data_IF_130978701118
#
_entry.id   IF_130978701118
#
_cell.length_a   1.000
_cell.length_b   1.000
_cell.length_c   1.000
_cell.angle_alpha   90.00
_cell.angle_beta   90.00
_cell.angle_gamma   90.00
#
_symmetry.space_group_name_H-M   'P 1'
#
loop_
_entity.id
_entity.type
_entity.pdbx_description
1 polymer ?
#
# COMPACT_ATOMS: atom_id res chain seq x y z
N UNK A 1 -18.95 -28.46 45.24
CA UNK A 1 -18.08 -27.71 43.84
C UNK A 1 -18.85 -28.27 42.96
N UNK A 2 -18.94 -26.44 42.95
CA UNK A 2 -20.25 -26.23 41.84
C UNK A 2 -19.59 -26.20 40.60
N UNK A 3 -20.40 -27.13 39.37
CA UNK A 3 -19.51 -27.24 38.35
C UNK A 3 -19.14 -26.21 37.46
N UNK A 4 -17.71 -25.81 37.00
CA UNK A 4 -17.48 -24.52 35.94
C UNK A 4 -18.51 -24.71 34.86
N UNK A 5 -19.27 -23.20 34.78
CA UNK A 5 -19.78 -22.83 34.10
C UNK A 5 -18.88 -22.42 32.45
N UNK A 6 -19.35 -23.63 31.26
CA UNK A 6 -18.70 -23.24 29.98
C UNK A 6 -18.62 -22.44 29.61
N UNK A 7 -17.13 -21.87 29.49
CA UNK A 7 -16.76 -20.60 28.76
C UNK A 7 -17.38 -20.48 27.88
N UNK A 8 -17.98 -19.32 27.37
CA UNK A 8 -18.24 -18.54 26.41
C UNK A 8 -18.63 -19.21 24.86
N UNK A 9 -19.68 -18.71 24.11
CA UNK A 9 -20.05 -18.98 23.34
C UNK A 9 -18.89 -18.65 22.23
N UNK A 10 -18.48 -19.44 21.44
CA UNK A 10 -17.60 -19.33 20.08
C UNK A 10 -18.22 -18.32 19.20
N UNK A 11 -17.71 -17.14 19.58
CA UNK A 11 -18.09 -16.48 18.63
C UNK A 11 -17.48 -16.78 17.05
N UNK A 12 -18.59 -16.55 16.12
CA UNK A 12 -18.24 -17.92 14.95
C UNK A 12 -16.77 -17.02 14.20
N UNK A 13 -15.87 -17.27 14.05
CA UNK A 13 -14.65 -17.50 13.94
C UNK A 13 -14.41 -16.84 12.77
N UNK A 14 -13.89 -15.34 12.56
CA UNK A 14 -14.04 -14.63 11.41
C UNK A 14 -13.46 -15.47 10.61
N UNK A 15 -13.86 -15.59 9.06
CA UNK A 15 -12.60 -15.83 7.84
C UNK A 15 -13.01 -14.81 7.05
N UNK A 16 -11.48 -15.19 6.45
CA UNK A 16 -11.43 -13.64 5.62
C UNK A 16 -11.60 -14.30 4.34
N UNK A 17 -12.41 -13.40 2.91
CA UNK A 17 -12.53 -14.26 1.34
C UNK A 17 -11.33 -14.04 1.12
N UNK A 18 -11.40 -14.97 0.22
CA UNK A 18 -10.20 -15.50 -0.72
C UNK A 18 -10.49 -16.21 -1.91
N UNK A 19 -9.73 -15.29 -3.02
CA UNK A 19 -10.43 -15.99 -4.58
C UNK A 19 -10.33 -17.10 -4.54
N UNK A 20 -11.04 -18.17 -5.38
CA UNK A 20 -11.03 -19.38 -5.32
C UNK A 20 -9.84 -19.94 -6.52
N UNK A 21 -10.24 -18.75 -7.69
CA UNK A 21 -8.92 -19.06 -7.90
C UNK A 21 -7.40 -18.74 -7.65
N UNK A 22 -6.94 -18.19 -6.64
CA UNK A 22 -5.43 -17.92 -6.29
C UNK A 22 -5.82 -19.58 -5.28
N UNK A 23 -6.20 -19.95 -4.30
CA UNK A 23 -6.22 -21.49 -4.16
C UNK A 23 -5.98 -22.46 -4.51
N UNK A 24 -6.18 -22.43 -6.15
CA UNK A 24 -5.85 -23.54 -7.20
C UNK A 24 -4.75 -23.48 -7.98
N UNK A 25 -4.00 -22.08 -7.68
CA UNK A 25 -2.59 -22.03 -8.24
C UNK A 25 -2.00 -22.20 -6.89
N UNK A 26 -2.13 -22.52 -5.94
CA UNK A 26 -1.18 -22.71 -4.74
C UNK A 26 0.18 -23.22 -4.84
N UNK A 27 -0.25 -24.60 -5.34
CA UNK A 27 0.75 -25.26 -5.56
C UNK A 27 2.06 -24.74 -6.60
N UNK A 28 1.65 -23.65 -7.64
CA UNK A 28 3.18 -23.10 -8.19
C UNK A 28 3.12 -21.84 -7.96
N UNK A 29 1.87 -21.18 -7.04
CA UNK A 29 2.43 -19.46 -6.78
C UNK A 29 1.79 -19.30 -5.21
N UNK A 30 2.49 -20.07 -3.73
CA UNK A 30 1.70 -20.08 -3.21
C UNK A 30 1.91 -18.54 -2.51
N UNK A 31 3.02 -17.62 -2.94
CA UNK A 31 2.93 -16.03 -2.89
C UNK A 31 1.60 -15.27 -3.29
N UNK A 32 1.10 -15.75 -4.09
CA UNK A 32 -0.53 -15.26 -4.94
C UNK A 32 -1.24 -15.56 -3.37
N UNK A 33 -1.32 -16.23 -2.36
CA UNK A 33 -2.12 -15.97 -1.60
C UNK A 33 -1.87 -15.20 -0.59
N UNK A 34 -0.80 -14.98 0.05
CA UNK A 34 -0.03 -14.34 0.70
C UNK A 34 -0.30 -12.70 0.59
N UNK A 35 0.12 -12.20 -0.86
CA UNK A 35 -0.29 -11.38 -1.58
C UNK A 35 -2.04 -10.57 -1.70
N UNK A 36 -2.71 -11.63 -1.48
CA UNK A 36 -4.43 -11.58 -1.47
C UNK A 36 -4.68 -11.26 -0.61
N UNK A 37 -4.41 -11.93 0.95
CA UNK A 37 -4.37 -12.11 2.83
C UNK A 37 -3.93 -10.86 2.88
N UNK A 38 -2.74 -10.26 2.46
CA UNK A 38 -2.42 -9.19 2.90
C UNK A 38 -3.17 -7.72 2.46
N UNK A 39 -3.58 -8.13 1.00
CA UNK A 39 -4.25 -7.00 0.38
C UNK A 39 -5.71 -6.61 0.96
N UNK A 40 -6.53 -8.24 1.03
CA UNK A 40 -7.98 -8.68 2.19
C UNK A 40 -7.89 -7.38 2.99
N UNK A 41 -6.44 -7.76 4.25
CA UNK A 41 -6.51 -7.31 5.46
C UNK A 41 -6.15 -5.73 5.29
N UNK A 42 -5.67 -5.22 4.44
CA UNK A 42 -5.56 -4.13 4.19
C UNK A 42 -7.10 -3.45 3.90
N UNK A 43 -8.02 -4.01 3.17
CA UNK A 43 -9.27 -3.45 2.97
C UNK A 43 -9.90 -3.11 4.41
N UNK A 44 -10.02 -4.31 5.37
CA UNK A 44 -10.45 -4.55 5.98
C UNK A 44 -10.38 -3.69 6.90
N UNK A 45 -8.99 -2.98 7.07
CA UNK A 45 -8.58 -2.00 8.13
C UNK A 45 -8.66 -0.93 7.76
N UNK A 46 -9.06 -0.39 6.37
CA UNK A 46 -9.46 1.03 5.98
C UNK A 46 -7.63 1.26 5.49
N UNK A 47 -6.74 0.24 5.55
CA UNK A 47 -5.03 0.53 5.09
C UNK A 47 -4.44 1.14 6.53
N UNK A 48 -5.18 0.63 7.32
CA UNK A 48 -4.35 0.55 8.81
C UNK A 48 -3.36 -1.17 8.89
N UNK A 49 -2.77 -0.72 9.90
CA UNK A 49 -2.04 -2.10 10.24
C UNK A 49 -2.84 -2.58 11.41
N UNK A 50 -3.14 -3.88 11.17
CA UNK A 50 -4.43 -4.70 12.04
C UNK A 50 -4.01 -4.92 13.60
N UNK A 51 -5.15 -4.19 14.55
CA UNK A 51 -4.67 -4.56 15.41
C UNK A 51 -4.99 -5.86 15.92
N UNK A 52 -5.24 -6.15 17.26
CA UNK A 52 -5.66 -7.74 18.12
C UNK A 52 -6.75 -8.23 17.69
N UNK A 53 -7.73 -7.33 17.39
CA UNK A 53 -9.62 -7.48 17.25
C UNK A 53 -10.33 -7.57 16.14
N UNK A 54 -8.95 -7.19 14.67
CA UNK A 54 -9.94 -6.71 13.87
C UNK A 54 -9.79 -8.10 12.66
N UNK A 55 -8.53 -8.69 12.84
CA UNK A 55 -8.55 -10.01 12.17
C UNK A 55 -8.42 -11.15 12.84
N UNK A 56 -8.11 -12.85 12.89
CA UNK A 56 -8.05 -13.86 13.07
C UNK A 56 -6.07 -13.71 13.19
N UNK A 57 -5.79 -14.27 14.18
CA UNK A 57 -4.40 -13.93 14.70
C UNK A 57 -3.57 -14.53 13.37
N UNK A 58 -3.43 -15.67 13.01
CA UNK A 58 -2.93 -16.62 12.21
C UNK A 58 -3.04 -15.33 10.83
N UNK A 59 -4.17 -14.40 10.31
CA UNK A 59 -3.99 -13.47 9.30
C UNK A 59 -3.19 -12.16 9.67
N UNK A 60 -3.15 -11.79 11.12
CA UNK A 60 -2.39 -11.09 11.60
C UNK A 60 -0.47 -10.99 11.30
N UNK A 61 -0.70 -12.03 12.03
CA UNK A 61 0.57 -12.89 11.88
C UNK A 61 1.17 -12.75 10.41
N UNK A 62 0.65 -13.52 9.16
CA UNK A 62 0.69 -13.21 8.45
C UNK A 62 1.08 -12.24 7.39
N UNK A 63 0.26 -11.38 7.83
CA UNK A 63 0.26 -9.75 7.66
C UNK A 63 1.24 -8.87 8.12
N UNK A 64 1.79 -9.37 9.32
CA UNK A 64 2.83 -8.90 9.85
C UNK A 64 4.18 -9.37 9.37
N UNK A 65 4.62 -10.18 9.25
CA UNK A 65 5.18 -10.79 8.76
C UNK A 65 5.60 -10.66 6.87
N UNK A 66 4.31 -10.84 6.23
CA UNK A 66 4.67 -10.02 4.44
C UNK A 66 4.59 -8.52 4.98
N UNK A 67 4.69 -7.45 5.83
CA UNK A 67 4.54 -6.35 5.91
C UNK A 67 6.10 -6.14 5.94
N UNK A 68 6.90 -6.89 7.12
CA UNK A 68 8.40 -6.57 7.27
C UNK A 68 9.20 -7.39 6.26
N UNK A 69 8.29 -8.41 5.35
CA UNK A 69 9.61 -8.62 4.30
C UNK A 69 9.12 -7.08 3.46
N UNK A 70 8.35 -6.56 2.87
CA UNK A 70 7.85 -5.75 2.31
C UNK A 70 8.72 -4.43 2.51
N UNK A 71 8.56 -3.91 4.13
CA UNK A 71 9.57 -3.18 4.14
C UNK A 71 11.21 -3.22 3.86
N UNK A 72 11.45 -4.30 4.23
CA UNK A 72 13.11 -4.94 4.58
C UNK A 72 13.71 -4.50 2.84
N UNK A 73 13.08 -5.38 2.12
CA UNK A 73 12.84 -5.36 0.53
C UNK A 73 13.02 -3.80 0.19
N UNK A 74 12.37 -3.01 0.67
CA UNK A 74 11.98 -1.57 0.08
C UNK A 74 13.23 -0.70 0.27
N UNK A 75 13.19 -0.42 1.86
CA UNK A 75 13.69 0.26 3.32
C UNK A 75 15.13 -0.43 3.74
N UNK A 76 15.22 -1.48 3.55
CA UNK A 76 16.35 -2.58 4.46
C UNK A 76 15.83 -2.61 6.12
N UNK A 77 16.69 -3.06 7.22
CA UNK A 77 15.82 -3.49 8.32
C UNK A 77 16.01 -2.10 9.49
N UNK A 78 17.20 -1.21 8.89
CA UNK A 78 16.47 0.18 9.66
C UNK A 78 15.87 0.75 9.06
N UNK A 79 14.81 1.25 7.69
CA UNK A 79 13.97 1.65 7.37
C UNK A 79 12.69 0.85 7.79
N UNK A 80 12.35 -0.37 7.91
CA UNK A 80 11.94 -1.39 9.04
C UNK A 80 11.79 -0.40 9.93
N UNK A 81 11.94 -0.68 10.85
CA UNK A 81 12.51 -0.36 12.05
C UNK A 81 12.03 1.67 12.79
N UNK A 82 12.49 2.01 11.54
CA UNK A 82 12.43 3.72 11.42
C UNK A 82 10.98 4.04 11.26
N UNK A 83 9.66 2.92 10.31
CA UNK A 83 8.86 2.82 10.03
C UNK A 83 7.74 2.26 10.92
N UNK A 84 8.39 1.40 11.90
CA UNK A 84 7.44 1.05 13.24
C UNK A 84 7.47 1.67 14.06
N UNK A 85 6.12 2.96 14.14
CA UNK A 85 5.46 3.79 14.76
C UNK A 85 5.27 3.07 16.79
N UNK A 86 4.58 3.01 17.44
CA UNK A 86 4.45 2.54 18.39
C UNK A 86 4.08 1.53 18.68
N UNK A 87 3.84 0.85 17.75
CA UNK A 87 3.77 -0.76 17.97
C UNK A 87 4.24 -1.65 17.58
N UNK A 88 5.76 -1.75 17.52
CA UNK A 88 7.12 -2.14 17.12
C UNK A 88 6.96 -3.92 18.41
N UNK A 89 6.76 -3.50 19.31
CA UNK A 89 6.86 -4.71 20.12
C UNK A 89 6.07 -6.06 19.79
N UNK A 90 4.42 -5.50 19.76
CA UNK A 90 3.17 -6.39 19.15
C UNK A 90 3.63 -6.74 18.10
N UNK A 91 4.45 -6.11 16.50
CA UNK A 91 4.78 -6.99 15.35
C UNK A 91 5.80 -7.73 15.27
N UNK A 92 6.79 -7.32 16.13
CA UNK A 92 7.99 -8.17 16.41
C UNK A 92 7.60 -9.30 17.01
N UNK A 93 6.64 -9.91 17.52
CA UNK A 93 6.19 -10.69 18.54
C UNK A 93 5.36 -11.79 17.19
N UNK A 94 4.53 -11.04 16.65
CA UNK A 94 3.76 -11.58 15.51
C UNK A 94 4.14 -12.22 14.30
N UNK A 95 5.54 -11.50 14.06
CA UNK A 95 6.65 -11.86 12.62
C UNK A 95 7.09 -12.93 13.45
N UNK A 96 8.19 -12.74 14.37
CA UNK A 96 9.00 -13.81 14.99
C UNK A 96 8.11 -15.60 15.17
N UNK A 97 6.80 -15.14 15.25
CA UNK A 97 5.97 -16.55 15.43
C UNK A 97 5.35 -16.55 13.65
N UNK A 98 5.46 -16.09 13.27
CA UNK A 98 4.79 -16.41 11.58
C UNK A 98 6.11 -16.81 10.89
N UNK A 99 7.17 -16.50 10.94
CA UNK A 99 8.32 -17.21 10.51
C UNK A 99 8.55 -18.31 11.33
N UNK A 100 8.27 -18.57 12.38
CA UNK A 100 8.53 -19.94 13.22
C UNK A 100 7.80 -20.95 12.44
N UNK A 101 6.09 -20.36 12.43
CA UNK A 101 5.43 -21.38 12.44
C UNK A 101 5.05 -22.03 11.26
N UNK A 102 6.02 -20.79 9.78
CA UNK A 102 5.76 -21.50 8.28
C UNK A 102 7.19 -21.56 8.29
N UNK A 103 8.13 -22.55 8.84
CA UNK A 103 9.03 -22.81 8.84
C UNK A 103 10.23 -22.23 8.09
N UNK A 104 10.15 -20.58 7.89
CA UNK A 104 11.32 -20.16 7.32
C UNK A 104 12.18 -19.25 8.49
N UNK A 105 13.12 -20.88 8.65
CA UNK A 105 14.13 -20.50 9.48
C UNK A 105 15.31 -19.45 9.41
N UNK A 106 15.50 -19.51 7.95
CA UNK A 106 16.80 -18.55 7.35
C UNK A 106 16.25 -17.04 7.64
N UNK A 107 15.09 -17.11 7.53
CA UNK A 107 14.79 -15.55 7.59
C UNK A 107 14.22 -15.24 8.81
N UNK A 108 14.06 -16.09 10.16
CA UNK A 108 13.92 -15.95 11.51
C UNK A 108 15.25 -15.63 11.58
N UNK A 109 16.32 -16.71 11.57
CA UNK A 109 17.75 -16.07 12.07
C UNK A 109 18.08 -14.77 11.90
N UNK A 110 17.67 -14.10 10.84
CA UNK A 110 17.81 -12.90 10.70
C UNK A 110 17.12 -12.14 11.17
N UNK A 111 15.72 -12.62 11.06
CA UNK A 111 15.23 -11.64 12.49
C UNK A 111 15.27 -10.98 13.73
N UNK A 112 15.92 -12.92 14.33
CA UNK A 112 16.55 -12.85 15.78
C UNK A 112 17.68 -11.67 16.04
N UNK A 113 18.17 -11.64 14.99
CA UNK A 113 19.45 -10.47 14.71
C UNK A 113 19.16 -9.27 15.43
N UNK A 114 18.23 -8.99 13.94
CA UNK A 114 18.03 -7.40 14.19
C UNK A 114 16.74 -7.34 15.55
N UNK A 115 16.33 -8.38 16.08
CA UNK A 115 15.34 -8.31 17.34
C UNK A 115 16.45 -8.01 18.70
N UNK A 116 17.53 -8.26 18.64
CA UNK A 116 18.08 -8.50 19.32
C UNK A 116 19.60 -7.25 19.02
N UNK A 117 19.43 -6.75 18.26
CA UNK A 117 20.04 -5.39 18.10
C UNK A 117 18.69 -4.31 18.88
N UNK A 118 17.19 -4.10 18.42
CA UNK A 118 16.59 -3.57 18.76
C UNK A 118 16.72 -3.65 20.16
N UNK A 119 16.66 -4.40 20.84
CA UNK A 119 16.82 -4.91 22.62
C UNK A 119 17.74 -4.40 23.23
N UNK A 120 18.94 -4.43 22.30
CA UNK A 120 20.35 -3.82 23.41
C UNK A 120 20.70 -2.09 23.01
N UNK A 121 19.32 -2.19 22.29
CA UNK A 121 19.99 -0.38 21.52
C UNK A 121 18.27 0.30 21.48
N UNK A 122 17.43 0.38 22.44
CA UNK A 122 15.96 1.02 22.47
C UNK A 122 16.23 1.87 22.13
N UNK A 123 16.81 3.22 22.95
CA UNK A 123 16.43 4.73 22.50
C UNK A 123 16.96 4.90 21.10
N UNK A 124 18.04 4.22 20.69
CA UNK A 124 18.39 4.15 19.06
C UNK A 124 17.17 3.97 18.34
N UNK A 125 16.79 2.89 18.19
CA UNK A 125 15.29 2.28 17.89
C UNK A 125 14.57 3.09 17.75
N UNK A 126 14.33 3.64 18.66
CA UNK A 126 13.29 4.83 18.54
C UNK A 126 13.72 5.95 18.21
N UNK A 127 14.68 6.35 17.64
CA UNK A 127 14.89 7.60 17.03
C UNK A 127 15.77 7.27 16.11
N UNK A 128 15.47 6.43 15.48
CA UNK A 128 16.30 5.78 14.28
C UNK A 128 16.21 6.65 13.09
N UNK A 129 16.48 7.42 12.66
CA UNK A 129 16.94 8.49 10.76
C UNK A 129 17.19 7.95 10.31
N UNK A 130 18.28 7.51 10.17
CA UNK A 130 19.78 7.22 9.41
C UNK A 130 19.99 5.56 9.45
N UNK A 131 20.73 5.20 8.16
CA UNK A 131 20.75 3.73 7.94
C UNK A 131 22.53 3.23 9.24
N UNK A 132 21.67 2.34 9.64
CA UNK A 132 22.38 1.73 10.89
C UNK A 132 23.53 0.30 10.56
N UNK A 133 24.97 0.56 10.53
CA UNK A 133 25.23 -0.36 9.87
C UNK A 133 25.22 -1.88 9.86
N UNK A 134 25.09 -2.02 11.36
CA UNK A 134 24.57 -3.58 11.78
C UNK A 134 23.52 -3.98 11.37
N UNK A 135 22.14 -3.08 11.24
CA UNK A 135 21.36 -3.52 10.41
C UNK A 135 21.32 -3.60 8.86
N UNK A 136 22.16 -2.46 8.41
CA UNK A 136 22.58 -3.17 6.64
C UNK A 136 22.97 -3.97 6.22
N UNK A 137 23.99 -4.65 7.36
CA UNK A 137 24.99 -6.04 7.00
C UNK A 137 23.87 -7.49 7.06
N UNK A 138 22.41 -7.26 7.15
CA UNK A 138 21.56 -7.73 7.44
C UNK A 138 20.47 -7.88 5.72
N UNK A 139 20.74 -6.86 5.34
CA UNK A 139 19.92 -6.55 4.21
C UNK A 139 20.17 -7.12 3.18
N UNK A 140 21.59 -7.49 2.70
CA UNK A 140 22.08 -8.65 1.44
C UNK A 140 21.97 -9.75 1.81
N UNK A 141 21.86 -10.51 2.89
CA UNK A 141 21.69 -12.02 3.12
C UNK A 141 20.06 -12.07 3.06
N UNK A 142 19.46 -11.26 3.34
CA UNK A 142 17.85 -10.92 3.46
C UNK A 142 17.44 -11.01 1.71
N UNK A 143 18.01 -10.33 1.05
CA UNK A 143 17.54 -9.82 -0.15
C UNK A 143 18.16 -11.47 -1.01
N UNK A 144 18.86 -12.13 -0.63
CA UNK A 144 19.56 -13.44 -1.06
C UNK A 144 18.98 -14.91 -0.77
N UNK A 145 18.21 -14.48 0.42
CA UNK A 145 17.43 -15.79 0.49
C UNK A 145 15.79 -15.41 -0.19
N UNK A 146 15.31 -14.07 -0.11
CA UNK A 146 14.08 -13.72 -1.34
C UNK A 146 14.45 -14.49 -2.37
N UNK A 147 15.14 -14.20 -3.17
CA UNK A 147 15.60 -14.54 -4.20
C UNK A 147 15.74 -15.91 -4.87
N UNK A 148 16.01 -16.66 -3.79
CA UNK A 148 16.34 -18.18 -3.44
C UNK A 148 15.13 -19.22 -2.35
N UNK A 149 14.64 -18.61 -1.66
CA UNK A 149 13.63 -19.25 -1.16
C UNK A 149 12.88 -18.02 -0.17
N UNK A 150 11.93 -17.33 -1.41
CA UNK A 150 10.60 -16.58 -1.11
C UNK A 150 10.04 -16.42 0.27
N UNK A 151 10.16 -15.69 1.10
CA UNK A 151 9.57 -15.89 2.66
C UNK A 151 8.03 -15.69 2.32
N UNK A 152 7.39 -15.48 1.38
CA UNK A 152 6.02 -15.54 0.74
C UNK A 152 5.77 -16.89 0.39
N UNK A 153 6.18 -17.46 -0.01
CA UNK A 153 6.77 -19.34 -0.18
C UNK A 153 5.80 -19.79 0.78
N UNK A 154 6.94 -19.80 1.92
CA UNK A 154 6.79 -20.36 3.19
C UNK A 154 5.71 -20.10 4.00
N UNK A 155 5.09 -18.50 4.06
CA UNK A 155 3.77 -17.94 4.28
C UNK A 155 2.76 -18.79 3.86
N UNK A 156 2.76 -18.45 2.49
CA UNK A 156 1.39 -19.02 1.95
C UNK A 156 0.92 -20.53 1.94
N UNK A 157 2.03 -21.31 1.74
CA UNK A 157 1.56 -22.97 2.43
C UNK A 157 1.20 -23.00 3.56
N UNK A 158 2.07 -22.35 4.73
CA UNK A 158 1.78 -22.01 6.15
C UNK A 158 0.41 -21.67 6.53
N UNK A 159 -0.12 -20.60 5.72
CA UNK A 159 -1.55 -19.78 6.06
C UNK A 159 -2.78 -21.19 5.05
N UNK A 160 -2.47 -21.24 3.93
CA UNK A 160 -3.22 -22.57 3.30
C UNK A 160 -3.92 -23.62 4.46
N UNK A 161 -3.08 -23.91 5.47
CA UNK A 161 -3.41 -24.82 6.19
C UNK A 161 -4.29 -24.58 7.18
N UNK A 162 -4.43 -22.80 7.54
CA UNK A 162 -5.17 -22.43 8.63
C UNK A 162 -6.84 -22.43 8.38
N UNK A 163 -7.84 -22.87 9.05
CA UNK A 163 -8.82 -22.31 9.50
C UNK A 163 -9.87 -21.54 9.10
N UNK A 164 -9.15 -20.36 8.78
CA UNK A 164 -9.27 -18.55 8.92
C UNK A 164 -9.93 -18.25 7.36
N UNK A 165 -9.96 -18.55 6.37
CA UNK A 165 -9.89 -18.80 5.22
C UNK A 165 -11.10 -19.28 4.50
N UNK A 166 -11.59 -18.43 3.88
CA UNK A 166 -13.28 -18.32 3.23
C UNK A 166 -13.45 -18.21 2.07
N UNK A 167 -13.43 -19.55 0.84
CA UNK A 167 -12.83 -19.74 -0.39
C UNK A 167 -14.51 -19.23 -0.94
N UNK A 168 -14.17 -17.70 -1.95
CA UNK A 168 -15.57 -16.79 -2.41
C UNK A 168 -14.61 -17.47 -4.11
N UNK A 169 -16.04 -16.64 -4.76
CA UNK A 169 -15.94 -16.30 -6.06
C UNK A 169 -15.38 -14.84 -6.70
N UNK A 170 -14.66 -14.59 -7.59
CA UNK A 170 -14.03 -13.68 -8.14
C UNK A 170 -15.15 -12.48 -7.69
N UNK A 171 -15.98 -12.42 -8.76
CA UNK A 171 -16.54 -11.11 -8.03
C UNK A 171 -17.41 -10.91 -6.70
N UNK A 172 -17.24 -11.88 -5.96
CA UNK A 172 -18.25 -12.04 -4.51
C UNK A 172 -16.84 -11.17 -3.57
N UNK A 173 -15.59 -11.51 -4.14
CA UNK A 173 -14.63 -10.70 -2.94
C UNK A 173 -14.62 -9.48 -2.28
N UNK A 174 -14.73 -8.58 -3.14
CA UNK A 174 -14.94 -7.54 -2.85
C UNK A 174 -16.17 -7.17 -1.79
N UNK A 175 -17.31 -7.90 -2.25
CA UNK A 175 -18.74 -7.65 -1.72
C UNK A 175 -18.47 -8.11 -0.53
N UNK A 176 -17.78 -9.37 -0.33
CA UNK A 176 -17.73 -10.18 0.79
C UNK A 176 -16.55 -9.44 2.46
N UNK A 177 -15.60 -8.75 1.52
CA UNK A 177 -14.76 -8.12 2.49
C UNK A 177 -15.16 -6.63 3.11
N UNK A 178 -16.16 -6.21 1.98
CA UNK A 178 -17.14 -5.26 2.78
C UNK A 178 -17.69 -5.55 3.66
N UNK A 179 -18.40 -6.45 3.50
CA UNK A 179 -20.07 -6.98 4.38
C UNK A 179 -19.16 -7.30 5.96
N UNK A 180 -17.62 -7.75 5.64
CA UNK A 180 -17.19 -7.96 7.26
C UNK A 180 -16.08 -7.07 7.75
N UNK A 181 -16.09 -5.92 6.87
CA UNK A 181 -15.10 -4.63 7.39
C UNK A 181 -16.82 -3.80 8.09
N UNK A 182 -18.04 -3.32 8.00
CA UNK A 182 -19.20 -3.48 8.47
C UNK A 182 -20.10 -4.23 8.88
N UNK A 183 -19.37 -5.43 9.66
CA UNK A 183 -20.34 -6.29 10.12
C UNK A 183 -20.22 -5.58 11.61
N UNK A 184 -19.85 -5.01 11.93
CA UNK A 184 -20.06 -4.52 13.59
C UNK A 184 -20.25 -2.59 13.39
N UNK A 185 -21.26 -1.86 14.16
CA UNK A 185 -20.95 -0.35 13.94
C UNK A 185 -19.70 -0.02 14.20
N UNK A 186 -18.90 -0.84 15.25
CA UNK A 186 -17.15 -0.25 16.00
C UNK A 186 -16.34 -0.64 14.78
N UNK A 187 -16.54 -1.54 14.36
CA UNK A 187 -15.63 -1.96 13.04
C UNK A 187 -16.42 -0.96 12.09
N UNK A 188 -17.21 -0.68 11.57
CA UNK A 188 -17.42 0.35 10.31
C UNK A 188 -16.89 1.47 10.61
N UNK A 189 -16.80 2.37 11.87
CA UNK A 189 -16.45 3.58 12.51
C UNK A 189 -15.08 3.49 12.09
N UNK A 190 -14.09 2.09 12.41
CA UNK A 190 -12.91 2.07 12.69
C UNK A 190 -12.47 2.46 11.23
N UNK A 191 -13.18 1.59 9.88
CA UNK A 191 -12.90 1.27 9.08
C UNK A 191 -12.79 2.82 7.86
N UNK A 192 -13.51 3.43 7.99
CA UNK A 192 -14.40 4.91 8.22
C UNK A 192 -13.06 5.67 8.39
N UNK A 193 -12.59 5.88 9.72
CA UNK A 193 -11.59 6.37 10.35
C UNK A 193 -10.15 6.43 9.85
N UNK A 194 -10.05 4.82 9.15
CA UNK A 194 -8.55 4.22 8.86
C UNK A 194 -8.35 4.85 7.25
N UNK A 195 -10.10 4.57 6.76
CA UNK A 195 -9.63 4.79 5.33
C UNK A 195 -9.99 6.34 4.91
N UNK A 196 -10.33 7.07 5.62
CA UNK A 196 -10.01 8.73 5.53
C UNK A 196 -9.04 8.75 5.66
N UNK A 197 -7.85 8.27 7.03
CA UNK A 197 -6.45 8.60 6.89
C UNK A 197 -5.63 8.40 6.64
N UNK A 198 -5.75 6.89 5.62
CA UNK A 198 -4.90 6.24 4.42
C UNK A 198 -5.20 7.53 3.37
N UNK A 199 -6.06 8.15 2.99
CA UNK A 199 -6.53 8.80 2.18
C UNK A 199 -5.78 10.64 2.55
N UNK A 200 -5.47 10.97 3.31
CA UNK A 200 -5.02 12.26 4.07
C UNK A 200 -3.94 12.04 4.12
N UNK A 201 -3.12 10.90 4.12
CA UNK A 201 -1.69 10.56 4.09
C UNK A 201 -1.69 10.28 2.64
N UNK A 202 -1.97 9.95 1.97
CA UNK A 202 -1.46 9.43 0.39
C UNK A 202 -1.41 11.30 -0.11
N UNK A 203 -2.34 11.98 0.51
CA UNK A 203 -2.36 13.41 -0.37
C UNK A 203 -1.23 14.91 0.56
N UNK A 204 -0.71 14.09 1.74
CA UNK A 204 0.24 14.78 2.60
C UNK A 204 1.40 14.56 1.88
N UNK A 205 1.70 13.28 1.54
CA UNK A 205 3.39 12.72 1.23
C UNK A 205 3.45 13.95 -0.13
N UNK A 206 4.43 14.07 -0.15
CA UNK A 206 5.47 15.43 -1.10
C UNK A 206 5.66 14.66 -2.15
N UNK A 207 6.33 12.91 -2.25
CA UNK A 207 6.60 12.31 -2.72
C UNK A 207 5.23 11.52 -3.91
N UNK A 208 3.97 11.56 -3.56
CA UNK A 208 2.85 11.23 -3.89
C UNK A 208 2.30 11.87 -5.04
N UNK A 209 2.08 13.42 -4.36
CA UNK A 209 2.06 14.62 -5.40
C UNK A 209 2.60 14.62 -6.30
N UNK A 210 4.18 15.06 -5.98
CA UNK A 210 5.02 15.18 -7.25
C UNK A 210 5.41 14.41 -8.17
N UNK A 211 5.42 12.70 -8.00
CA UNK A 211 5.20 11.85 -9.14
C UNK A 211 3.61 11.94 -9.87
N UNK A 212 2.70 12.13 -9.06
CA UNK A 212 1.38 12.14 -9.82
C UNK A 212 0.98 13.25 -10.95
N UNK A 213 1.61 14.65 -10.48
CA UNK A 213 2.12 16.23 -11.04
C UNK A 213 3.09 15.79 -12.44
N UNK A 214 3.84 15.08 -12.14
CA UNK A 214 4.98 14.58 -13.02
C UNK A 214 4.58 13.98 -13.90
N UNK A 215 3.89 12.67 -13.84
CA UNK A 215 3.28 11.91 -14.30
C UNK A 215 1.95 12.75 -15.71
N UNK A 216 1.63 13.11 -14.95
CA UNK A 216 0.31 14.05 -15.17
C UNK A 216 0.51 15.05 -16.41
N UNK A 217 2.04 15.81 -15.96
CA UNK A 217 2.75 16.76 -17.05
C UNK A 217 3.25 16.31 -18.18
N UNK A 218 3.41 15.24 -18.71
CA UNK A 218 3.74 14.70 -19.66
C UNK A 218 3.17 14.89 -21.21
N UNK A 219 3.45 14.98 -22.31
CA UNK A 219 2.33 15.27 -23.50
C UNK A 219 1.63 14.33 -23.86
N UNK A 220 1.84 13.49 -23.08
CA UNK A 220 0.56 11.98 -22.95
C UNK A 220 0.39 11.88 -21.36
N UNK A 221 -0.49 12.25 -20.85
CA UNK A 221 -0.69 12.12 -19.39
C UNK A 221 -0.99 10.87 -19.01
N UNK A 222 0.57 10.36 -18.40
CA UNK A 222 0.50 8.87 -17.83
C UNK A 222 -0.02 8.49 -16.61
N UNK A 223 -1.02 8.36 -15.84
CA UNK A 223 -1.34 8.20 -14.38
C UNK A 223 -1.08 7.33 -13.48
N UNK A 224 -0.06 7.53 -12.66
CA UNK A 224 0.18 6.78 -11.39
C UNK A 224 -0.97 5.59 -10.86
N UNK A 225 -1.01 4.24 -11.09
CA UNK A 225 -1.99 3.92 -10.74
C UNK A 225 -0.92 2.85 -9.55
N UNK A 226 -0.58 2.63 -9.22
CA UNK A 226 0.39 2.22 -7.90
C UNK A 226 1.82 2.86 -7.73
N UNK A 227 2.12 2.97 -6.65
CA UNK A 227 3.08 3.34 -5.92
C UNK A 227 4.18 2.45 -5.59
N UNK A 228 5.22 2.06 -6.03
CA UNK A 228 6.22 1.13 -5.18
C UNK A 228 6.95 2.01 -4.25
N UNK A 229 7.39 0.89 -3.51
CA UNK A 229 8.36 1.46 -2.39
C UNK A 229 9.31 2.39 -2.52
N UNK A 230 9.97 2.67 -1.89
CA UNK A 230 11.30 3.64 -1.94
C UNK A 230 12.56 2.72 -1.81
N UNK A 231 13.35 2.34 -3.15
CA UNK A 231 14.32 1.57 -3.08
C UNK A 231 15.73 1.96 -3.78
N UNK A 232 16.65 1.51 -3.61
CA UNK A 232 18.12 2.03 -4.42
C UNK A 232 18.19 1.18 -5.96
N UNK A 233 18.22 2.41 -6.59
CA UNK A 233 18.05 2.11 -8.22
C UNK A 233 19.32 3.29 -8.64
N UNK A 234 19.89 2.21 -9.70
CA UNK A 234 21.18 2.98 -10.14
C UNK A 234 20.64 4.12 -11.21
N UNK A 235 21.36 5.11 -11.08
CA UNK A 235 21.04 6.46 -11.84
C UNK A 235 22.00 6.43 -13.02
N UNK A 236 21.19 5.91 -14.39
CA UNK A 236 21.92 5.87 -15.89
C UNK A 236 23.13 4.63 -15.60
N UNK A 237 23.56 4.54 -16.26
CA UNK A 237 24.83 3.18 -17.10
C UNK A 237 26.01 3.65 -16.23
N UNK A 238 26.06 2.94 -15.44
CA UNK A 238 27.18 3.04 -14.24
C UNK A 238 27.44 4.00 -13.29
N UNK A 239 25.99 4.80 -13.30
CA UNK A 239 25.77 5.98 -12.34
C UNK A 239 26.03 5.50 -10.56
N UNK A 240 25.68 6.42 -9.79
CA UNK A 240 25.62 6.71 -8.41
C UNK A 240 24.24 6.04 -8.25
N UNK A 241 24.34 5.09 -7.22
CA UNK A 241 22.91 4.36 -6.65
C UNK A 241 21.84 5.58 -5.62
N UNK A 242 20.90 5.92 -6.11
CA UNK A 242 20.22 6.65 -5.87
C UNK A 242 19.34 5.90 -5.32
N UNK A 243 18.21 7.02 -4.04
CA UNK A 243 17.68 6.55 -3.35
C UNK A 243 15.68 7.07 -5.07
N UNK A 244 15.18 5.82 -5.36
CA UNK A 244 14.07 6.41 -5.93
C UNK A 244 12.78 5.24 -5.79
N UNK A 245 11.47 5.85 -6.68
CA UNK A 245 10.42 4.94 -6.41
C UNK A 245 9.48 4.09 -7.43
N UNK A 246 10.01 3.04 -7.95
CA UNK A 246 9.09 2.77 -8.96
C UNK A 246 7.74 2.73 -8.90
N UNK A 247 6.78 3.34 -10.03
CA UNK A 247 6.03 3.33 -10.14
C UNK A 247 5.22 2.78 -11.44
N UNK A 248 4.07 2.76 -11.03
CA UNK A 248 2.97 1.77 -12.38
C UNK A 248 2.56 2.66 -12.39
N UNK A 249 2.08 3.23 -13.78
CA UNK A 249 1.58 3.99 -14.76
C UNK A 249 0.70 3.09 -15.76
N UNK A 250 -0.35 3.50 -16.05
CA UNK A 250 -1.04 3.24 -17.10
C UNK A 250 -0.27 2.61 -18.06
N UNK A 251 0.47 3.24 -18.81
CA UNK A 251 1.54 2.89 -20.17
C UNK A 251 2.62 1.85 -19.63
N UNK A 252 2.79 1.43 -18.13
CA UNK A 252 3.99 1.25 -17.69
C UNK A 252 4.66 1.35 -16.67
N UNK A 253 5.87 0.45 -15.93
CA UNK A 253 6.63 1.00 -15.41
C UNK A 253 7.32 2.42 -15.55
N UNK A 254 7.74 2.94 -14.41
CA UNK A 254 8.37 4.24 -14.74
C UNK A 254 9.05 4.23 -13.10
N UNK A 255 10.22 5.05 -12.70
CA UNK A 255 11.09 5.35 -11.93
C UNK A 255 11.02 7.19 -11.44
N UNK A 256 10.59 7.13 -10.57
CA UNK A 256 10.52 8.69 -9.57
C UNK A 256 11.82 8.72 -8.81
N UNK A 257 12.25 9.86 -9.27
CA UNK A 257 13.70 10.47 -8.44
C UNK A 257 13.27 11.95 -7.23
N UNK A 258 13.26 11.93 -6.49
CA UNK A 258 13.24 12.69 -6.00
C UNK A 258 14.62 13.46 -5.81
N UNK A 259 14.86 14.93 -6.18
CA UNK A 259 15.77 15.70 -6.42
C UNK A 259 15.97 16.70 -5.56
N UNK A 260 16.78 17.34 -5.20
CA UNK A 260 16.75 19.11 -4.85
C UNK A 260 15.78 19.89 -5.10
N UNK A 261 15.57 20.20 -5.98
CA UNK A 261 14.40 20.66 -7.08
C UNK A 261 13.30 20.24 -6.77
N UNK A 262 13.01 19.00 -7.04
CA UNK A 262 11.75 18.72 -7.05
C UNK A 262 11.38 17.41 -7.16
N UNK A 263 10.51 16.65 -8.17
CA UNK A 263 10.20 15.90 -8.11
C UNK A 263 10.30 15.21 -9.84
N UNK A 264 11.34 14.09 -10.28
CA UNK A 264 11.19 14.07 -11.79
C UNK A 264 10.78 12.86 -11.93
N UNK A 265 10.20 12.17 -13.59
CA UNK A 265 9.78 10.92 -13.38
C UNK A 265 10.81 10.50 -14.88
N UNK A 266 11.09 9.03 -14.76
CA UNK A 266 12.34 8.49 -15.71
C UNK A 266 11.76 7.53 -16.29
N UNK A 267 12.08 6.83 -17.47
CA UNK A 267 11.97 5.77 -18.32
C UNK A 267 12.20 4.51 -17.10
N UNK A 268 11.79 3.21 -17.01
CA UNK A 268 12.23 2.10 -16.64
C UNK A 268 13.34 1.13 -17.69
N UNK A 269 14.34 1.28 -17.25
CA UNK A 269 15.14 0.56 -18.32
C UNK A 269 15.56 -0.90 -17.66
N UNK A 270 14.93 -2.12 -18.21
CA UNK A 270 15.48 -3.62 -17.26
C UNK A 270 17.02 -3.28 -17.33
N UNK A 271 17.78 -4.24 -16.42
CA UNK A 271 19.03 -4.31 -16.34
C UNK A 271 19.88 -5.72 -16.54
N UNK A 272 18.33 -6.35 -17.25
CA UNK A 272 19.03 -7.35 -18.11
C UNK A 272 17.76 -7.40 -19.21
N UNK A 273 18.20 -8.07 -20.50
CA UNK A 273 17.36 -8.39 -21.36
C UNK A 273 16.55 -9.11 -21.99
N UNK A 274 15.79 -10.29 -20.74
CA UNK A 274 15.23 -11.01 -20.78
C UNK A 274 13.95 -10.55 -19.23
N UNK A 275 13.99 -9.74 -19.55
CA UNK A 275 12.74 -9.18 -18.26
C UNK A 275 11.49 -9.16 -19.02
N UNK A 276 10.77 -10.25 -18.35
CA UNK A 276 9.16 -10.49 -18.85
C UNK A 276 8.44 -8.72 -18.58
N UNK A 277 7.21 -8.49 -19.66
CA UNK A 277 6.52 -7.25 -19.86
C UNK A 277 5.79 -7.62 -18.78
N UNK A 278 5.12 -6.11 -18.32
CA UNK A 278 4.51 -5.53 -16.87
C UNK A 278 3.12 -6.23 -17.47
N UNK A 279 2.67 -6.84 -18.75
CA UNK A 279 1.07 -6.65 -19.07
C UNK A 279 0.55 -7.77 -18.41
N UNK A 280 -0.34 -7.58 -17.18
CA UNK A 280 -1.05 -8.30 -16.36
C UNK A 280 -0.86 -8.78 -15.22
N UNK A 281 0.52 -8.30 -14.92
CA UNK A 281 1.17 -7.95 -13.62
C UNK A 281 0.57 -7.11 -12.44
N UNK A 282 0.10 -7.75 -11.59
CA UNK A 282 -0.67 -7.29 -10.62
C UNK A 282 -0.06 -5.94 -9.41
N UNK A 283 -0.55 -5.38 -9.20
CA UNK A 283 0.14 -4.33 -8.47
C UNK A 283 0.66 -4.49 -6.98
N UNK A 284 -0.16 -5.50 -6.41
CA UNK A 284 0.12 -5.83 -5.36
C UNK A 284 2.05 -7.34 -5.64
N UNK A 285 2.21 -7.55 -6.59
CA UNK A 285 3.66 -7.86 -7.04
C UNK A 285 4.16 -7.43 -7.26
N UNK A 286 4.28 -5.99 -7.30
CA UNK A 286 5.66 -5.06 -8.24
C UNK A 286 6.74 -5.21 -7.62
N UNK A 287 6.13 -5.75 -5.67
CA UNK A 287 7.62 -5.32 -5.45
C UNK A 287 8.63 -6.81 -5.11
N UNK A 288 7.88 -7.93 -6.02
CA UNK A 288 8.69 -9.34 -5.77
C UNK A 288 9.38 -8.85 -7.25
N UNK A 289 8.45 -8.21 -8.37
CA UNK A 289 8.60 -8.40 -9.83
C UNK A 289 9.88 -7.22 -9.92
N UNK A 290 10.37 -6.39 -8.87
CA UNK A 290 11.10 -5.45 -9.19
C UNK A 290 12.82 -6.13 -8.45
N UNK A 291 12.23 -7.05 -7.05
CA UNK A 291 13.48 -7.86 -7.11
C UNK A 291 14.32 -8.80 -7.77
N UNK A 292 13.42 -9.37 -8.82
CA UNK A 292 13.84 -10.88 -9.49
C UNK A 292 14.57 -9.93 -10.97
N UNK A 293 13.83 -8.71 -10.97
CA UNK A 293 14.28 -8.09 -12.32
C UNK A 293 14.27 -6.53 -12.38
N UNK A 294 15.56 -5.83 -11.77
CA UNK A 294 16.16 -4.34 -11.54
C UNK A 294 15.93 -4.02 -12.21
N UNK A 295 15.68 -2.82 -12.30
CA UNK A 295 15.40 -1.52 -12.98
C UNK A 295 16.94 -0.35 -13.22
N UNK A 296 16.86 0.51 -14.16
CA UNK A 296 17.77 1.52 -14.16
C UNK A 296 17.10 2.82 -14.77
N UNK A 297 17.68 4.18 -14.50
CA UNK A 297 16.43 5.31 -14.77
C UNK A 297 17.27 5.22 -15.87
N UNK A 298 16.46 5.10 -17.27
CA UNK A 298 16.28 5.45 -18.74
C UNK A 298 16.29 7.39 -18.59
N UNK A 299 15.48 7.61 -19.90
CA UNK A 299 15.68 9.17 -20.45
C UNK A 299 14.33 9.64 -19.57
N UNK A 300 14.85 11.20 -18.94
CA UNK A 300 13.87 11.84 -18.19
C UNK A 300 12.06 12.13 -18.77
N UNK A 301 11.21 12.01 -18.12
CA UNK A 301 9.99 12.00 -19.09
C UNK A 301 9.39 13.12 -18.94
N UNK A 302 9.46 13.82 -17.23
CA UNK A 302 8.89 15.10 -16.90
C UNK A 302 9.33 15.32 -15.34
N UNK A 303 9.08 16.73 -15.13
CA UNK A 303 9.47 17.49 -14.08
C UNK A 303 8.46 17.98 -12.96
N UNK A 304 8.43 18.47 -12.21
CA UNK A 304 7.80 18.87 -11.41
C UNK A 304 8.62 19.83 -10.23
N UNK A 305 8.35 20.57 -9.73
CA UNK A 305 9.09 21.62 -8.51
C UNK A 305 8.53 21.37 -7.76
N UNK A 306 9.42 21.83 -6.62
CA UNK A 306 8.50 21.18 -5.24
C UNK A 306 7.89 22.35 -5.09
N UNK A 307 7.65 23.83 -5.35
CA UNK A 307 7.46 25.16 -4.71
C UNK A 307 5.69 24.85 -5.47
N UNK A 308 5.61 23.73 -6.68
CA UNK A 308 4.13 23.20 -7.71
C UNK A 308 3.88 22.54 -5.93
N UNK A 309 4.84 21.24 -5.76
CA UNK A 309 4.65 20.35 -4.85
C UNK A 309 3.74 20.96 -3.66
N UNK A 310 3.90 21.80 -2.97
CA UNK A 310 4.22 22.33 -1.81
C UNK A 310 2.45 23.23 -2.21
N UNK A 311 2.35 23.71 -3.54
CA UNK A 311 1.34 24.19 -3.75
C UNK A 311 -0.09 23.49 -3.73
N UNK A 312 0.26 22.61 -4.14
CA UNK A 312 -0.62 21.42 -4.24
C UNK A 312 -0.93 20.86 -3.32
N UNK A 313 -0.30 20.58 -2.01
CA UNK A 313 -0.72 19.94 -0.35
C UNK A 313 -1.26 21.47 0.17
N UNK A 314 -1.27 22.68 -0.56
CA UNK A 314 -2.26 23.71 0.38
C UNK A 314 -3.29 24.02 -0.15
N UNK A 315 -3.26 23.16 -1.59
CA UNK A 315 -4.46 23.32 -2.32
C UNK A 315 -5.48 22.06 -1.81
N UNK A 316 -5.14 20.96 -1.41
CA UNK A 316 -5.38 19.62 -0.81
C UNK A 316 -6.13 20.06 0.23
N UNK A 317 -5.74 20.43 1.47
CA UNK A 317 -5.94 20.80 2.38
C UNK A 317 -6.99 22.38 2.93
N UNK A 318 -7.49 22.97 1.92
CA UNK A 318 -7.95 24.42 1.36
C UNK A 318 -9.60 23.61 1.41
N UNK A 319 -9.27 22.81 0.44
CA UNK A 319 -10.15 22.13 -0.20
C UNK A 319 -10.71 21.17 0.53
N UNK A 320 -10.22 20.44 1.53
CA UNK A 320 -10.63 19.44 2.30
C UNK A 320 -10.35 17.90 1.77
N UNK A 321 -9.34 17.64 0.55
CA UNK A 321 -9.42 16.69 -0.38
C UNK A 321 -9.84 15.56 0.05
N UNK A 322 -9.21 15.08 1.38
CA UNK A 322 -9.83 13.97 1.80
C UNK A 322 -10.98 13.16 2.45
N UNK A 323 -11.82 14.11 3.03
CA UNK A 323 -13.08 13.93 3.31
C UNK A 323 -14.12 14.25 2.06
N UNK A 324 -13.79 14.60 1.16
CA UNK A 324 -14.29 14.63 -0.62
C UNK A 324 -14.26 13.32 -1.20
N UNK A 325 -13.04 13.08 -1.13
CA UNK A 325 -12.48 11.88 -1.96
C UNK A 325 -13.30 10.91 -0.84
N UNK A 326 -12.97 10.68 0.08
CA UNK A 326 -13.82 9.74 0.84
C UNK A 326 -15.51 9.79 0.11
N UNK A 327 -15.96 10.68 0.71
CA UNK A 327 -17.43 10.90 0.53
C UNK A 327 -18.06 10.28 -0.81
N UNK A 328 -16.99 10.99 -1.85
CA UNK A 328 -17.75 10.43 -3.21
C UNK A 328 -17.42 9.04 -3.91
N UNK A 329 -16.45 7.90 -2.60
CA UNK A 329 -16.41 6.66 -2.70
C UNK A 329 -17.37 6.27 -2.10
N UNK A 330 -17.85 6.29 -1.37
CA UNK A 330 -18.87 5.96 -0.30
C UNK A 330 -20.24 6.46 -0.59
N UNK A 331 -20.34 7.31 -1.79
CA UNK A 331 -21.52 7.71 -2.01
C UNK A 331 -21.78 7.17 -3.60
N UNK A 332 -20.82 6.09 -4.11
CA UNK A 332 -21.20 5.07 -5.34
C UNK A 332 -22.18 4.27 -4.82
N UNK A 333 -23.21 3.25 -6.02
CA UNK A 333 -24.28 2.66 -5.52
C UNK A 333 -23.47 1.09 -4.98
N UNK A 334 -21.94 1.44 -5.51
CA UNK A 334 -21.46 0.25 -5.01
C UNK A 334 -20.33 1.03 -3.88
N UNK A 335 -20.10 0.99 -2.98
CA UNK A 335 -18.94 2.12 -2.45
C UNK A 335 -17.67 1.45 -2.12
N UNK A 336 -16.43 2.09 -2.71
CA UNK A 336 -15.02 1.99 -3.11
C UNK A 336 -14.02 2.54 -2.35
N UNK A 337 -13.15 1.24 -2.11
CA UNK A 337 -12.02 1.74 -1.26
C UNK A 337 -10.52 1.99 -2.00
N UNK A 338 -9.95 3.13 -1.82
CA UNK A 338 -8.67 4.18 -2.60
C UNK A 338 -7.69 3.30 -2.11
N UNK A 339 -7.26 2.65 -2.66
CA UNK A 339 -6.00 1.86 -3.42
C UNK A 339 -4.70 2.75 -3.53
N UNK A 340 -5.01 3.34 -4.27
CA UNK A 340 -4.01 4.58 -4.80
C UNK A 340 -4.67 6.23 -5.20
N UNK A 341 -3.96 7.07 -4.65
CA UNK A 341 -4.48 8.43 -5.53
C UNK A 341 -3.54 8.99 -5.99
N UNK A 342 -3.43 9.53 -6.86
CA UNK A 342 -2.72 10.69 -7.37
C UNK A 342 -2.87 11.88 -8.21
N UNK A 343 -2.11 12.92 -7.64
CA UNK A 343 -2.66 14.80 -8.08
C UNK A 343 -2.00 14.52 -9.49
N UNK A 344 -3.34 14.90 -10.07
CA UNK A 344 -3.16 14.94 -11.41
C UNK A 344 -2.97 17.08 -12.16
N UNK A 345 -3.89 17.33 -11.63
CA UNK A 345 -3.82 18.93 -11.94
C UNK A 345 -4.06 19.57 -10.71
N UNK A 346 -4.07 20.69 -10.44
CA UNK A 346 -4.56 21.74 -9.37
C UNK A 346 -4.28 23.41 -10.60
N UNK A 347 -5.31 24.12 -10.28
CA UNK A 347 -5.56 25.33 -10.06
C UNK A 347 -6.00 26.36 -9.06
N UNK A 348 -4.44 27.12 -8.64
CA UNK A 348 -4.61 28.39 -7.69
C UNK A 348 -5.68 29.04 -8.15
N UNK A 349 -6.29 29.66 -8.88
CA UNK A 349 -7.34 30.83 -9.45
C UNK A 349 -7.93 30.56 -10.51
N UNK A 350 -9.20 29.96 -10.36
CA UNK A 350 -10.23 30.30 -11.92
C UNK A 350 -11.14 30.92 -11.41
N UNK A 351 -11.82 31.72 -12.33
CA UNK A 351 -13.57 31.52 -12.17
C UNK A 351 -14.27 31.28 -11.06
N UNK A 352 -14.07 30.28 -10.51
CA UNK A 352 -14.51 29.40 -9.49
C UNK A 352 -13.85 28.85 -8.13
N UNK A 353 -12.49 29.43 -8.10
CA UNK A 353 -11.47 29.08 -7.06
C UNK A 353 -10.43 28.39 -7.39
N UNK A 354 -10.19 27.61 -6.06
CA UNK A 354 -8.92 26.81 -5.99
C UNK A 354 -9.27 25.55 -6.43
N UNK A 355 -9.28 24.78 -7.47
CA UNK A 355 -9.43 23.31 -7.87
C UNK A 355 -8.34 22.64 -7.35
N UNK A 356 -8.44 21.04 -7.36
CA UNK A 356 -7.81 20.16 -7.41
C UNK A 356 -8.50 18.91 -9.10
N UNK A 357 -8.04 18.10 -9.34
CA UNK A 357 -7.86 16.78 -9.93
C UNK A 357 -7.45 15.70 -9.41
N UNK A 358 -7.86 14.74 -9.04
CA UNK A 358 -6.89 13.65 -8.94
C UNK A 358 -7.68 12.34 -9.64
N UNK A 359 -6.54 11.05 -9.78
CA UNK A 359 -6.58 9.96 -9.89
C UNK A 359 -6.90 8.97 -8.61
N UNK A 360 -7.49 8.19 -9.08
CA UNK A 360 -7.93 7.20 -7.62
C UNK A 360 -8.34 5.93 -8.56
N UNK A 361 -7.33 5.10 -7.88
CA UNK A 361 -7.30 4.02 -7.95
C UNK A 361 -8.07 3.25 -7.13
N UNK A 362 -9.07 2.02 -7.15
CA UNK A 362 -9.57 1.55 -5.74
C UNK A 362 -10.03 0.39 -6.11
N UNK A 363 -10.28 -0.36 -5.06
CA UNK A 363 -10.30 -2.01 -4.83
C UNK A 363 -9.45 -3.04 -6.31
N UNK A 364 -8.27 -2.68 -5.39
CA UNK A 364 -7.04 -3.25 -5.83
C UNK A 364 -6.96 -3.31 -7.53
N UNK A 365 -7.11 -2.18 -7.69
CA UNK A 365 -6.85 -1.44 -9.22
C UNK A 365 -8.12 -2.52 -10.21
N UNK A 366 -9.41 -3.03 -9.58
CA UNK A 366 -10.25 -3.21 -10.35
C UNK A 366 -11.17 -1.98 -11.37
N UNK A 367 -11.27 -0.84 -10.23
CA UNK A 367 -11.68 0.64 -10.47
C UNK A 367 -10.73 1.72 -10.79
N UNK A 368 -11.18 2.58 -11.93
CA UNK A 368 -10.55 3.51 -11.93
C UNK A 368 -11.61 5.11 -11.85
N UNK A 369 -11.40 5.92 -11.14
CA UNK A 369 -12.03 7.16 -11.18
C UNK A 369 -10.88 8.53 -11.55
N UNK A 370 -11.65 9.57 -11.70
CA UNK A 370 -11.16 11.01 -11.90
C UNK A 370 -11.81 11.71 -10.85
N UNK A 371 -11.53 12.51 -9.82
CA UNK A 371 -12.53 13.53 -8.83
C UNK A 371 -11.80 14.71 -9.14
N UNK A 372 -12.69 15.37 -9.55
CA UNK A 372 -12.76 17.21 -9.45
C UNK A 372 -13.43 17.37 -8.14
N UNK A 373 -12.39 17.81 -7.57
CA UNK A 373 -12.93 19.50 -6.70
C UNK A 373 -12.55 20.61 -6.04
N UNK A 374 -13.62 21.21 -6.09
CA UNK A 374 -13.30 22.97 -5.55
C UNK A 374 -14.16 23.24 -4.51
N UNK A 375 -13.94 24.93 -4.21
CA UNK A 375 -14.55 24.84 -2.84
C UNK A 375 -15.97 25.23 -3.20
N UNK A 376 -17.03 24.50 -4.28
CA UNK A 376 -18.35 24.35 -4.19
C UNK A 376 -18.65 22.92 -3.85
N UNK A 377 -18.24 21.96 -4.18
CA UNK A 377 -18.00 20.64 -3.82
C UNK A 377 -17.42 19.86 -5.15
N UNK A 378 -18.00 18.50 -4.98
CA UNK A 378 -16.35 17.73 -5.60
C UNK A 378 -18.03 16.79 -6.72
N UNK A 379 -17.16 16.22 -7.88
CA UNK A 379 -17.57 15.11 -8.20
C UNK A 379 -16.92 13.57 -8.91
N UNK A 380 -17.03 13.07 -8.76
CA UNK A 380 -16.15 11.78 -9.45
C UNK A 380 -16.93 10.99 -10.82
N UNK A 381 -16.13 11.27 -11.30
CA UNK A 381 -16.32 10.93 -13.11
C UNK A 381 -15.55 9.27 -13.11
N UNK A 382 -16.38 8.75 -14.17
CA UNK A 382 -15.57 6.99 -14.33
C UNK A 382 -14.29 7.28 -15.38
N UNK A 383 -13.30 6.35 -15.22
CA UNK A 383 -12.53 6.12 -15.93
C UNK A 383 -12.79 5.30 -16.90
N UNK A 384 -12.62 5.17 -18.30
CA UNK A 384 -12.02 6.05 -19.31
C UNK A 384 -13.28 6.77 -19.56
N UNK A 385 -14.72 6.62 -19.72
CA UNK A 385 -15.62 7.45 -20.21
C UNK A 385 -15.88 8.76 -19.49
N UNK A 386 -15.11 9.26 -18.95
CA UNK A 386 -15.21 10.43 -17.82
C UNK A 386 -17.04 10.65 -18.04
N UNK A 387 -17.56 9.68 -17.69
CA UNK A 387 -19.22 9.83 -17.00
C UNK A 387 -18.98 10.19 -15.57
N UNK A 388 -20.11 11.11 -15.42
CA UNK A 388 -20.31 11.86 -14.08
C UNK A 388 -21.45 10.46 -13.09
N UNK A 389 -20.35 10.34 -12.05
CA UNK A 389 -20.77 9.03 -11.33
C UNK A 389 -21.57 9.56 -9.84
N UNK A 390 -20.42 10.78 -9.54
CA UNK A 390 -21.56 11.47 -8.01
C UNK A 390 -20.99 12.27 -7.91
N UNK A 391 -21.88 12.93 -7.86
CA UNK A 391 -21.85 14.69 -6.98
C UNK A 391 -22.06 15.17 -5.85
N UNK A 392 -21.31 15.95 -5.02
CA UNK A 392 -21.49 16.23 -3.94
C UNK A 392 -21.24 17.68 -3.90
N UNK A 393 -22.04 18.87 -2.97
CA UNK A 393 -22.32 19.77 -2.70
C UNK A 393 -20.86 19.98 -1.14
N UNK A 394 -20.70 21.40 -1.18
CA UNK A 394 -19.49 21.34 0.02
C UNK A 394 -20.30 20.68 1.50
N UNK A 395 -21.66 21.39 1.83
CA UNK A 395 -22.57 21.08 2.84
C UNK A 395 -22.12 19.09 2.66
N UNK A 396 -22.99 18.48 1.68
CA UNK A 396 -22.96 16.95 2.15
C UNK A 396 -21.16 16.13 2.24
N UNK A 397 -20.05 17.46 1.37
CA UNK A 397 -18.97 16.79 2.14
C UNK A 397 -18.48 17.31 3.48
N UNK A 398 -19.02 18.17 3.68
CA UNK A 398 -18.81 18.56 5.20
C UNK A 398 -19.62 17.72 6.35
N UNK A 399 -20.86 17.15 5.97
CA UNK A 399 -21.62 16.36 6.80
C UNK A 399 -21.43 15.17 6.60
N UNK A 400 -20.30 14.43 5.66
CA UNK A 400 -20.05 13.14 5.84
C UNK A 400 -18.40 12.84 6.27
N UNK A 401 -18.01 14.02 6.79
CA UNK A 401 -16.67 14.50 7.38
C UNK A 401 -16.96 14.33 8.83
N UNK A 402 -18.00 14.81 9.60
CA UNK A 402 -17.86 15.00 10.57
C UNK A 402 -18.75 13.73 11.15
N UNK A 403 -18.95 12.92 11.06
CA UNK A 403 -19.72 11.52 11.64
C UNK A 403 -18.54 10.55 12.26
#
# INVERSE_FOLDING_TARGET
MEPLKPFGKQQGQVRVPVRRSVLQRLEKDPGALVAEIYSATLELTGGAIPGADDVPLAVRQLFQAEHYRRQVISAGHSGFIAAAEQDLSLSLADIGQALQSSGADAHLALFDQMQTWVALNPEDAEDLTEDEPALVALDAPFRALELSKGLSTALGRWTALQPVLKPVAEADWSPSLRALAHSTPTQAVRHKSASLAAIARALSDPARLGFGMAAASQSRPDPVVHHGPCVQLEVGPGGDASRGRPLQTISGLRIGLREAQGFSLYEAVPNSGDCPGLSGLRTDRLDDFLLHHPHSTGRRLAHVSMERVKTASRICKALRAPAAIHALLEALPQPASATCISVHAIAEASEGGPGLVAMIVADQASRAFAARITEKGAVLLSEPSHESLVTLSRDQIEAAGVS
#
